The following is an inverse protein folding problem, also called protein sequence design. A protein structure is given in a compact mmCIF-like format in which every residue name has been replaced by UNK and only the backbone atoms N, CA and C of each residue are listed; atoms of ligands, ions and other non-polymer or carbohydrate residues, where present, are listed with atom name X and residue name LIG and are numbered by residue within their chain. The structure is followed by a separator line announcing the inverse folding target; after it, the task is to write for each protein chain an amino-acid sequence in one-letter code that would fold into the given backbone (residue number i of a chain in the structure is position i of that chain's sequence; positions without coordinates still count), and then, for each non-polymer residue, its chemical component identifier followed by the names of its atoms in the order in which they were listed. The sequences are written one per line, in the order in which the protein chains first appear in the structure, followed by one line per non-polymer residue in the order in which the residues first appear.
data_IF_270058729361
#
_entry.id   IF_270058729361
#
_cell.length_a   1.000
_cell.length_b   1.000
_cell.length_c   1.000
_cell.angle_alpha   90.00
_cell.angle_beta   90.00
_cell.angle_gamma   90.00
#
_symmetry.space_group_name_H-M   'P 1'
#
loop_
_entity.id
_entity.type
_entity.pdbx_description
1 polymer ?
#
# COMPACT_ATOMS: atom_id res chain seq x y z
N UNK A 1 14.64 -27.25 21.90
CA UNK A 1 15.07 -26.04 20.70
C UNK A 1 13.45 -25.85 20.65
N UNK A 2 13.17 -24.91 21.60
CA UNK A 2 11.39 -24.23 21.88
C UNK A 2 10.65 -24.36 20.65
N UNK A 3 9.53 -25.05 20.16
CA UNK A 3 8.45 -24.60 19.36
C UNK A 3 8.10 -23.44 19.70
N UNK A 4 7.74 -22.98 20.39
CA UNK A 4 6.92 -22.17 21.06
C UNK A 4 7.72 -20.31 20.43
N UNK A 5 8.78 -20.23 20.41
CA UNK A 5 9.40 -18.98 19.92
C UNK A 5 9.21 -18.61 19.00
N UNK A 6 9.11 -19.85 17.82
CA UNK A 6 8.79 -19.52 16.47
C UNK A 6 7.34 -19.12 16.07
N UNK A 7 6.72 -19.89 16.53
CA UNK A 7 4.88 -19.55 16.29
C UNK A 7 4.42 -18.00 16.76
N UNK A 8 5.05 -17.87 17.69
CA UNK A 8 4.91 -16.09 18.26
C UNK A 8 5.24 -15.00 17.07
N UNK A 9 7.04 -15.31 16.86
CA UNK A 9 7.11 -14.40 15.98
C UNK A 9 6.29 -14.64 14.70
N UNK A 10 6.17 -15.69 13.99
CA UNK A 10 5.22 -15.84 12.62
C UNK A 10 3.73 -15.17 13.15
N UNK A 11 3.10 -15.38 13.64
CA UNK A 11 1.51 -14.59 14.31
C UNK A 11 1.87 -12.97 14.06
N UNK A 12 2.72 -12.41 14.92
CA UNK A 12 3.22 -10.52 14.81
C UNK A 12 3.24 -10.56 13.17
N UNK A 13 4.18 -11.57 12.66
CA UNK A 13 5.00 -10.79 11.22
C UNK A 13 2.82 -10.92 10.28
N UNK A 14 2.19 -12.18 10.42
CA UNK A 14 1.21 -12.29 9.87
C UNK A 14 0.27 -10.68 10.42
N UNK A 15 0.17 -10.62 11.08
CA UNK A 15 -0.42 -9.44 11.93
C UNK A 15 -0.72 -8.35 11.09
N UNK A 16 0.90 -8.23 11.29
CA UNK A 16 1.52 -6.98 10.12
C UNK A 16 1.31 -6.78 9.02
N UNK A 17 1.55 -8.07 8.20
CA UNK A 17 1.26 -8.06 6.89
C UNK A 17 -0.93 -7.62 6.54
N UNK A 18 -1.68 -8.68 7.39
CA UNK A 18 -2.67 -8.58 7.04
C UNK A 18 -3.29 -6.87 7.55
N UNK A 19 -2.50 -6.13 8.11
CA UNK A 19 -3.52 -4.65 8.61
C UNK A 19 -2.62 -3.77 7.14
N UNK A 20 -1.29 -4.27 6.46
CA UNK A 20 -1.05 -3.29 5.29
C UNK A 20 -1.89 -3.50 4.51
N UNK A 21 -2.36 -5.09 3.87
CA UNK A 21 -3.49 -5.46 2.92
C UNK A 21 -4.39 -4.83 3.06
N UNK A 22 -5.00 -4.58 4.31
CA UNK A 22 -6.11 -3.91 4.59
C UNK A 22 -6.30 -2.88 4.71
N UNK A 23 -5.08 -1.88 4.95
CA UNK A 23 -4.80 -0.20 4.49
C UNK A 23 -4.56 0.03 2.90
N UNK A 24 -3.89 -0.67 2.11
CA UNK A 24 -4.28 -1.12 0.54
C UNK A 24 -5.50 -1.23 -0.05
N UNK A 25 -5.94 -2.31 -0.09
CA UNK A 25 -7.11 -2.50 0.18
C UNK A 25 -8.32 -0.67 0.09
N UNK A 26 -8.22 -0.82 1.12
CA UNK A 26 -8.86 0.92 1.55
C UNK A 26 -8.39 1.40 0.80
N UNK A 27 -7.45 1.83 0.55
CA UNK A 27 -6.68 3.08 -0.07
C UNK A 27 -7.24 3.24 -1.80
N UNK A 28 -6.94 1.76 -2.45
CA UNK A 28 -7.38 1.20 -3.83
C UNK A 28 -8.51 1.66 -3.90
N UNK A 29 -9.78 1.46 -3.24
CA UNK A 29 -11.18 1.15 -2.73
C UNK A 29 -11.21 2.84 -3.15
N UNK A 30 -11.00 3.64 -2.19
CA UNK A 30 -11.13 5.18 -1.85
C UNK A 30 -10.67 5.56 -3.72
N UNK A 31 -9.49 5.56 -3.96
CA UNK A 31 -9.07 6.05 -5.57
C UNK A 31 -10.02 4.96 -6.37
N UNK A 32 -10.61 4.44 -6.44
CA UNK A 32 -11.72 3.57 -7.45
C UNK A 32 -12.84 4.54 -7.29
N UNK A 33 -13.36 4.89 -5.89
CA UNK A 33 -14.58 5.58 -5.88
C UNK A 33 -14.88 7.05 -6.67
N UNK A 34 -13.25 7.37 -5.94
CA UNK A 34 -12.87 8.93 -6.76
C UNK A 34 -12.72 9.02 -8.33
N UNK A 35 -12.50 7.85 -8.75
CA UNK A 35 -12.21 7.69 -10.15
C UNK A 35 -13.59 8.15 -10.84
N UNK A 36 -14.34 6.96 -10.44
CA UNK A 36 -16.21 6.64 -10.49
C UNK A 36 -16.63 8.45 -10.64
N UNK A 37 -16.70 9.18 -9.73
CA UNK A 37 -17.24 9.96 -9.67
C UNK A 37 -16.66 11.17 -10.21
N UNK A 38 -15.39 11.14 -10.52
CA UNK A 38 -14.97 12.03 -11.57
C UNK A 38 -15.58 11.68 -13.55
N UNK A 39 -15.53 10.37 -13.19
CA UNK A 39 -15.93 9.63 -14.74
C UNK A 39 -17.67 10.05 -14.64
N UNK A 40 -18.59 9.89 -13.76
CA UNK A 40 -19.76 10.16 -13.54
C UNK A 40 -19.90 11.59 -13.81
N UNK A 41 -19.39 12.58 -13.32
CA UNK A 41 -19.23 14.20 -13.66
C UNK A 41 -19.09 14.60 -14.80
N UNK A 42 -17.63 13.83 -15.28
CA UNK A 42 -17.62 14.21 -17.01
C UNK A 42 -18.90 13.96 -18.36
N UNK A 43 -19.64 12.50 -17.44
CA UNK A 43 -20.77 11.81 -18.06
C UNK A 43 -21.73 12.63 -18.17
N UNK A 44 -22.10 12.94 -16.99
CA UNK A 44 -23.36 14.17 -17.12
C UNK A 44 -23.15 15.65 -17.66
N UNK A 45 -21.85 16.20 -17.51
CA UNK A 45 -21.80 17.29 -18.00
C UNK A 45 -21.77 16.85 -19.90
N UNK A 46 -21.49 16.01 -20.45
CA UNK A 46 -21.69 15.69 -21.54
C UNK A 46 -22.73 16.24 -22.05
N UNK A 47 -23.71 14.77 -21.19
CA UNK A 47 -25.28 14.47 -21.69
C UNK A 47 -26.05 15.77 -21.35
N UNK A 48 -25.59 17.04 -20.46
CA UNK A 48 -25.87 18.18 -20.56
C UNK A 48 -25.99 19.21 -21.64
N UNK A 49 -24.62 19.15 -21.97
CA UNK A 49 -23.87 19.82 -23.17
C UNK A 49 -24.97 19.59 -24.06
N UNK A 50 -24.75 17.99 -24.72
CA UNK A 50 -25.46 17.56 -26.06
C UNK A 50 -26.84 18.06 -25.86
N UNK A 51 -27.94 17.73 -24.37
CA UNK A 51 -29.17 18.12 -24.63
C UNK A 51 -29.87 19.43 -24.54
N UNK A 52 -28.37 20.16 -23.53
CA UNK A 52 -28.55 22.00 -24.25
C UNK A 52 -28.67 22.71 -25.88
N UNK A 53 -27.47 21.81 -26.84
CA UNK A 53 -27.58 21.62 -27.74
C UNK A 53 -28.75 21.17 -28.78
N UNK A 54 -29.20 20.15 -28.43
CA UNK A 54 -30.06 19.67 -29.07
C UNK A 54 -31.61 20.70 -28.77
N UNK A 55 -31.36 20.74 -27.66
CA UNK A 55 -32.91 21.59 -27.62
C UNK A 55 -32.48 23.21 -28.28
N UNK A 56 -31.45 23.97 -28.02
CA UNK A 56 -31.12 25.14 -28.87
C UNK A 56 -31.47 24.77 -30.22
N UNK A 57 -31.37 23.76 -30.98
CA UNK A 57 -31.58 24.09 -32.44
C UNK A 57 -32.66 23.21 -33.15
N UNK A 58 -33.68 23.30 -31.73
CA UNK A 58 -34.84 23.02 -32.58
C UNK A 58 -35.38 21.62 -33.00
N UNK A 59 -35.36 20.81 -32.39
CA UNK A 59 -35.94 19.39 -32.21
C UNK A 59 -37.27 19.27 -32.33
N UNK A 60 -37.78 18.46 -32.74
CA UNK A 60 -39.33 18.36 -33.08
C UNK A 60 -40.10 18.42 -31.75
N UNK A 61 -41.20 19.05 -31.45
CA UNK A 61 -42.09 19.49 -30.19
C UNK A 61 -41.99 17.99 -29.38
N UNK A 62 -41.97 16.96 -29.82
CA UNK A 62 -42.05 15.68 -28.90
C UNK A 62 -40.73 15.16 -28.51
N UNK A 63 -39.33 15.93 -28.92
CA UNK A 63 -38.24 15.58 -28.60
C UNK A 63 -38.19 16.25 -27.78
N UNK A 64 -38.67 17.76 -27.81
CA UNK A 64 -38.22 19.06 -26.62
C UNK A 64 -38.37 19.02 -25.27
N UNK A 65 -39.42 18.11 -24.98
CA UNK A 65 -39.92 17.90 -23.34
C UNK A 65 -38.88 16.47 -22.84
N UNK A 66 -37.85 15.36 -24.19
CA UNK A 66 -37.51 14.89 -23.52
C UNK A 66 -36.48 15.36 -23.12
N UNK A 67 -35.51 15.75 -24.27
CA UNK A 67 -34.35 16.91 -24.09
C UNK A 67 -34.34 17.75 -22.93
N UNK A 68 -35.38 18.07 -22.56
CA UNK A 68 -35.41 19.29 -21.14
C UNK A 68 -35.50 18.58 -20.26
N UNK A 69 -35.90 17.43 -19.85
CA UNK A 69 -36.10 16.23 -19.21
C UNK A 69 -34.65 15.73 -18.66
N UNK A 70 -33.73 15.25 -19.74
CA UNK A 70 -32.41 15.28 -19.93
C UNK A 70 -31.90 16.23 -19.33
N UNK A 71 -31.63 17.57 -19.69
CA UNK A 71 -30.97 18.58 -19.12
C UNK A 71 -31.23 18.73 -17.99
N UNK A 72 -32.20 18.83 -17.20
CA UNK A 72 -32.53 19.04 -15.95
C UNK A 72 -32.08 17.90 -15.04
N UNK A 73 -32.15 17.26 -15.65
CA UNK A 73 -31.56 16.04 -14.34
C UNK A 73 -30.34 15.33 -14.80
N UNK A 74 -30.02 15.91 -15.59
CA UNK A 74 -27.89 15.95 -15.52
C UNK A 74 -27.79 16.89 -14.41
N UNK A 75 -28.47 18.17 -14.95
CA UNK A 75 -27.92 19.76 -13.98
C UNK A 75 -28.34 19.53 -12.63
N UNK A 76 -29.90 18.61 -12.23
CA UNK A 76 -29.92 18.50 -10.48
C UNK A 76 -28.92 17.26 -10.24
N UNK A 77 -28.03 16.37 -10.98
CA UNK A 77 -27.04 15.25 -10.65
C UNK A 77 -25.47 15.78 -10.21
N UNK A 78 -25.58 17.14 -11.54
CA UNK A 78 -24.58 17.50 -11.38
C UNK A 78 -24.52 18.21 -10.00
N UNK A 79 -25.43 19.30 -9.50
CA UNK A 79 -25.22 20.27 -8.46
C UNK A 79 -25.74 18.98 -7.17
N UNK A 80 -26.35 17.95 -7.31
CA UNK A 80 -25.85 17.30 -5.86
C UNK A 80 -24.93 16.59 -5.33
N UNK A 81 -24.02 16.08 -6.90
CA UNK A 81 -22.57 15.71 -6.28
C UNK A 81 -21.58 17.11 -5.94
N UNK A 82 -22.15 18.02 -6.51
CA UNK A 82 -20.94 19.73 -6.20
C UNK A 82 -21.98 19.68 -4.80
N UNK A 83 -20.62 20.36 -4.09
CA UNK A 83 -20.93 21.37 -2.80
C UNK A 83 -20.87 22.43 -2.70
N UNK A 84 -22.69 23.27 -2.65
CA UNK A 84 -22.91 24.06 -3.05
C UNK A 84 -22.47 25.88 -2.50
N UNK A 85 -21.59 24.96 -1.39
CA UNK A 85 -21.11 26.51 -0.09
C UNK A 85 -19.83 26.49 -0.56
N UNK A 86 -19.30 25.41 -1.74
CA UNK A 86 -17.67 25.93 -2.52
C UNK A 86 -17.90 26.68 -3.16
N UNK A 87 -17.59 27.74 -3.72
CA UNK A 87 -16.54 28.51 -5.17
C UNK A 87 -16.23 28.14 -6.03
N UNK A 88 -15.69 26.65 -5.87
CA UNK A 88 -14.98 26.37 -6.96
C UNK A 88 -15.76 25.51 -8.30
N UNK A 89 -17.30 26.08 -7.88
CA UNK A 89 -18.05 25.04 -9.17
C UNK A 89 -19.04 26.41 -9.49
N UNK A 90 -18.97 27.52 -8.85
CA UNK A 90 -20.00 28.31 -9.01
C UNK A 90 -20.33 28.86 -9.82
N UNK A 91 -18.86 29.05 -10.97
CA UNK A 91 -18.84 29.62 -12.28
C UNK A 91 -19.60 28.98 -13.34
N UNK A 92 -19.49 27.74 -13.23
CA UNK A 92 -19.54 26.71 -13.68
C UNK A 92 -21.01 26.18 -13.97
N UNK A 93 -21.56 26.51 -12.54
CA UNK A 93 -23.54 26.03 -12.60
C UNK A 93 -23.93 27.69 -12.41
N UNK A 94 -23.39 28.58 -12.63
CA UNK A 94 -24.13 30.02 -13.06
C UNK A 94 -24.22 29.95 -14.42
N UNK A 95 -23.25 29.36 -15.17
CA UNK A 95 -23.19 29.33 -16.71
C UNK A 95 -23.99 28.94 -17.18
N UNK A 96 -24.15 27.91 -16.90
CA UNK A 96 -25.01 26.61 -16.87
C UNK A 96 -26.43 26.74 -16.30
N UNK A 97 -26.95 27.40 -15.86
CA UNK A 97 -28.06 28.48 -15.39
C UNK A 97 -28.47 29.52 -16.47
N UNK A 98 -27.72 30.27 -17.16
CA UNK A 98 -27.84 31.48 -17.87
C UNK A 98 -27.84 30.86 -19.50
N UNK A 99 -27.40 28.95 -19.53
CA UNK A 99 -27.62 28.43 -20.94
C UNK A 99 -29.10 28.07 -20.94
N UNK A 100 -29.62 27.90 -19.16
CA UNK A 100 -30.62 27.07 -19.26
C UNK A 100 -31.85 28.37 -19.27
N UNK A 101 -31.92 29.58 -18.57
CA UNK A 101 -32.45 30.64 -18.65
C UNK A 101 -32.73 30.87 -20.11
N UNK A 102 -31.76 30.54 -20.70
CA UNK A 102 -32.36 31.27 -22.14
C UNK A 102 -32.78 30.11 -22.85
N UNK A 103 -32.71 28.63 -22.97
CA UNK A 103 -33.43 28.09 -23.54
C UNK A 103 -34.94 28.05 -23.15
N UNK A 104 -35.26 28.45 -22.21
CA UNK A 104 -36.48 28.51 -21.52
C UNK A 104 -37.21 29.63 -22.11
N UNK A 105 -36.58 31.32 -22.61
CA UNK A 105 -36.95 32.15 -22.90
C UNK A 105 -36.91 32.21 -23.98
N UNK A 106 -36.66 31.30 -24.76
CA UNK A 106 -36.30 31.18 -26.69
C UNK A 106 -37.37 29.31 -26.45
N UNK A 107 -38.33 29.34 -26.65
CA UNK A 107 -38.73 27.65 -26.69
C UNK A 107 -38.72 27.10 -28.16
N UNK A 108 -38.72 28.50 -28.80
CA UNK A 108 -39.43 28.15 -30.88
C UNK A 108 -38.33 28.80 -31.39
N UNK A 109 -37.12 29.39 -30.29
CA UNK A 109 -36.27 29.98 -31.30
C UNK A 109 -34.74 29.52 -31.74
N UNK A 110 -34.09 29.22 -32.73
CA UNK A 110 -33.23 28.33 -32.61
C UNK A 110 -31.51 29.68 -32.16
N UNK A 111 -31.02 29.31 -31.22
CA UNK A 111 -29.98 30.06 -30.64
C UNK A 111 -28.90 29.72 -30.69
N UNK A 112 -27.72 30.55 -30.65
CA UNK A 112 -26.26 29.85 -30.90
C UNK A 112 -25.89 29.87 -29.21
N UNK A 113 -25.67 28.55 -28.54
CA UNK A 113 -25.45 28.22 -27.56
C UNK A 113 -23.67 27.70 -27.03
N UNK A 114 -23.54 27.22 -28.71
CA UNK A 114 -22.21 26.47 -28.73
C UNK A 114 -20.97 27.10 -28.19
N UNK A 115 -20.57 28.01 -27.95
CA UNK A 115 -19.94 28.98 -27.64
C UNK A 115 -19.98 28.79 -25.90
N UNK A 116 -21.41 28.88 -25.70
CA UNK A 116 -21.38 28.99 -23.81
C UNK A 116 -21.17 27.55 -23.51
N UNK A 117 -21.61 26.26 -24.31
CA UNK A 117 -21.18 25.33 -23.74
C UNK A 117 -20.10 24.82 -24.20
N UNK A 118 -19.36 25.08 -24.97
CA UNK A 118 -17.91 25.14 -25.17
C UNK A 118 -17.14 25.48 -23.56
N UNK A 119 -17.53 26.93 -23.25
CA UNK A 119 -16.70 27.47 -22.00
C UNK A 119 -17.26 26.90 -20.69
N UNK A 120 -18.27 26.72 -20.77
CA UNK A 120 -18.34 25.32 -19.32
C UNK A 120 -17.64 24.25 -19.17
N UNK A 121 -17.71 23.62 -20.57
CA UNK A 121 -17.01 22.46 -20.64
C UNK A 121 -15.11 22.50 -20.10
N UNK A 122 -14.76 24.18 -20.61
CA UNK A 122 -13.35 24.63 -20.60
C UNK A 122 -13.21 24.43 -18.77
N UNK A 123 -14.15 25.41 -18.30
CA UNK A 123 -13.98 25.75 -17.03
C UNK A 123 -13.76 24.53 -15.98
N UNK A 124 -15.42 23.33 -16.50
CA UNK A 124 -15.46 22.14 -16.06
C UNK A 124 -13.84 21.38 -15.87
N UNK A 125 -13.08 21.00 -17.16
CA UNK A 125 -12.08 20.60 -17.63
C UNK A 125 -10.76 20.81 -16.45
N UNK A 126 -10.67 22.08 -16.81
CA UNK A 126 -9.82 22.60 -15.20
C UNK A 126 -10.03 22.26 -13.79
N UNK A 127 -11.39 22.01 -13.59
CA UNK A 127 -11.41 21.60 -11.94
C UNK A 127 -11.25 20.13 -12.29
N UNK A 128 -11.59 19.49 -13.09
CA UNK A 128 -11.62 17.67 -12.60
C UNK A 128 -10.37 17.63 -13.14
N UNK A 129 -9.26 18.15 -13.77
CA UNK A 129 -7.82 17.95 -13.68
C UNK A 129 -7.28 17.99 -12.64
N UNK A 130 -7.63 18.88 -11.56
CA UNK A 130 -7.08 19.61 -10.53
C UNK A 130 -7.59 18.00 -9.48
N UNK A 131 -8.67 17.88 -9.43
CA UNK A 131 -9.21 16.60 -8.65
C UNK A 131 -8.67 15.12 -9.19
N UNK A 132 -8.62 14.71 -10.86
CA UNK A 132 -7.71 13.93 -11.14
C UNK A 132 -6.47 13.51 -10.52
N UNK A 133 -5.58 14.74 -10.80
CA UNK A 133 -4.65 14.85 -9.97
C UNK A 133 -4.40 14.49 -8.52
N UNK A 134 -5.24 14.86 -7.77
CA UNK A 134 -5.01 14.34 -6.29
C UNK A 134 -5.69 12.98 -6.52
N UNK A 135 -6.44 12.48 -7.18
CA UNK A 135 -6.65 10.57 -7.16
C UNK A 135 -5.46 10.02 -7.64
N UNK A 136 -4.68 10.70 -8.99
CA UNK A 136 -3.36 10.10 -9.24
C UNK A 136 -2.29 10.28 -8.45
N UNK A 137 -2.31 11.47 -7.47
CA UNK A 137 -0.86 11.13 -6.53
C UNK A 137 -1.49 11.14 -5.31
N UNK A 138 -2.70 10.16 -4.99
CA UNK A 138 -2.96 9.65 -3.85
C UNK A 138 -3.12 10.43 -2.75
N UNK A 139 -3.39 9.91 -1.62
CA UNK A 139 -3.58 10.93 -0.18
C UNK A 139 -1.76 10.69 0.74
N UNK A 140 -1.47 11.66 0.94
CA UNK A 140 -0.36 11.94 1.58
C UNK A 140 0.29 10.84 2.07
N UNK A 141 -0.99 10.64 2.93
CA UNK A 141 -1.06 9.56 4.42
C UNK A 141 -0.98 8.35 3.61
N UNK A 142 -1.38 7.68 2.47
CA UNK A 142 -0.92 6.53 1.48
C UNK A 142 0.37 6.17 1.19
N UNK A 143 0.85 7.59 0.52
CA UNK A 143 2.24 7.77 0.27
C UNK A 143 3.32 7.24 1.23
N UNK A 144 3.24 7.45 2.67
CA UNK A 144 4.14 7.54 3.43
C UNK A 144 3.96 5.94 4.23
N UNK A 145 2.48 5.64 4.68
CA UNK A 145 3.10 4.19 4.68
C UNK A 145 3.75 3.15 3.32
N UNK A 146 3.11 3.19 2.49
CA UNK A 146 3.89 2.48 1.28
C UNK A 146 5.16 2.93 1.11
N UNK A 147 5.91 3.77 1.69
CA UNK A 147 7.43 4.04 1.99
C UNK A 147 7.71 3.43 2.83
N UNK A 148 7.03 3.72 4.48
CA UNK A 148 7.39 2.82 5.41
C UNK A 148 7.66 1.18 5.68
N UNK A 149 6.09 0.93 4.91
CA UNK A 149 6.60 -1.13 4.93
C UNK A 149 7.99 -1.49 4.08
N UNK A 150 8.26 -1.13 3.00
CA UNK A 150 9.66 -1.72 2.45
C UNK A 150 10.83 -1.48 3.19
N UNK A 151 10.36 -0.52 3.97
CA UNK A 151 11.73 0.14 5.06
C UNK A 151 11.32 -0.55 6.35
N UNK A 152 10.53 -0.90 6.71
CA UNK A 152 10.17 -2.14 8.06
C UNK A 152 10.81 -3.10 7.88
N UNK A 153 10.57 -3.80 6.12
CA UNK A 153 10.97 -5.16 6.27
C UNK A 153 12.57 -4.77 5.65
N UNK A 154 13.14 -3.82 5.06
CA UNK A 154 14.28 -4.11 4.56
C UNK A 154 14.98 -3.98 6.44
N UNK A 155 14.35 -3.17 7.63
CA UNK A 155 14.88 -3.10 8.82
C UNK A 155 14.74 -5.17 9.58
N UNK A 156 13.76 -5.48 9.26
CA UNK A 156 13.48 -7.33 9.53
C UNK A 156 15.05 -7.38 8.69
N UNK A 157 14.77 -7.90 7.47
CA UNK A 157 15.70 -8.33 6.92
C UNK A 157 17.44 -7.94 6.89
N UNK A 158 17.72 -7.34 7.41
CA UNK A 158 18.90 -7.03 7.95
C UNK A 158 18.78 -7.54 9.59
N UNK A 159 18.10 -7.39 10.27
CA UNK A 159 18.49 -7.90 11.41
C UNK A 159 18.03 -9.40 11.42
N UNK A 160 17.93 -10.16 10.83
CA UNK A 160 17.63 -11.53 10.41
C UNK A 160 18.61 -11.92 9.62
N UNK A 161 19.82 -11.34 8.80
CA UNK A 161 20.84 -11.38 8.41
C UNK A 161 21.75 -11.58 9.23
N UNK A 162 21.70 -10.45 10.27
CA UNK A 162 22.50 -10.66 11.41
C UNK A 162 22.24 -11.46 12.46
N UNK A 163 21.18 -12.12 12.66
CA UNK A 163 20.55 -12.77 13.71
C UNK A 163 21.75 -14.10 12.93
N UNK A 164 21.36 -14.61 11.88
CA UNK A 164 22.66 -15.60 11.09
C UNK A 164 23.87 -15.62 10.85
N UNK A 165 24.26 -14.40 10.77
CA UNK A 165 25.33 -13.47 10.65
C UNK A 165 25.97 -12.55 11.19
N UNK A 166 26.16 -12.90 12.75
CA UNK A 166 26.39 -11.89 14.04
C UNK A 166 27.86 -11.67 13.35
N UNK A 167 28.91 -11.99 12.67
CA UNK A 167 30.00 -11.55 12.01
C UNK A 167 29.85 -10.29 11.30
N UNK A 168 28.82 -10.44 10.37
CA UNK A 168 28.45 -8.92 9.97
C UNK A 168 27.55 -8.72 10.43
N UNK A 169 27.09 -8.18 12.20
CA UNK A 169 26.72 -7.12 12.71
C UNK A 169 27.69 -6.34 13.39
N UNK A 170 27.67 -4.77 12.93
CA UNK A 170 28.45 -4.13 13.68
C UNK A 170 28.33 -3.38 14.61
N UNK A 171 27.42 -4.13 15.68
CA UNK A 171 26.97 -3.82 16.91
C UNK A 171 27.38 -4.88 17.51
N UNK A 172 27.84 -6.04 17.24
CA UNK A 172 27.68 -7.44 18.11
C UNK A 172 28.81 -7.15 18.97
N UNK A 173 28.86 -6.74 20.09
CA UNK A 173 29.68 -7.26 21.51
C UNK A 173 30.86 -8.30 21.22
N UNK A 174 32.00 -8.13 21.76
CA UNK A 174 33.24 -8.60 21.61
C UNK A 174 32.66 -10.29 22.20
N UNK A 175 33.82 -11.32 21.30
CA UNK A 175 33.23 -12.92 21.74
C UNK A 175 33.34 -12.69 23.20
N UNK A 176 32.16 -13.97 23.86
CA UNK A 176 32.30 -14.00 25.33
C UNK A 176 33.76 -14.35 25.98
N UNK A 177 34.12 -13.72 26.36
CA UNK A 177 35.32 -13.73 27.17
C UNK A 177 36.12 -15.52 27.14
N UNK A 178 36.84 -16.16 26.69
CA UNK A 178 36.74 -17.80 27.07
C UNK A 178 36.81 -17.74 28.79
N UNK A 179 35.88 -18.26 28.99
CA UNK A 179 35.60 -18.84 30.14
C UNK A 179 36.63 -19.13 30.54
N UNK A 180 37.37 -18.15 31.92
CA UNK A 180 38.71 -18.79 32.14
C UNK A 180 38.39 -19.68 33.36
N UNK A 181 38.40 -21.03 33.06
CA UNK A 181 38.80 -22.00 33.74
C UNK A 181 39.55 -21.79 35.06
N UNK A 182 39.10 -21.28 35.77
CA UNK A 182 40.18 -21.07 37.12
C UNK A 182 39.97 -22.55 37.61
N UNK A 183 41.05 -23.62 36.99
CA UNK A 183 41.92 -24.47 37.58
C UNK A 183 41.83 -24.64 39.00
N UNK A 184 40.86 -24.91 40.02
CA UNK A 184 40.84 -24.36 40.94
C UNK A 184 41.69 -26.37 41.39
N UNK A 185 42.74 -26.43 40.80
CA UNK A 185 43.45 -27.50 41.29
C UNK A 185 44.29 -27.13 42.59
N UNK A 186 43.39 -27.83 43.52
CA UNK A 186 44.06 -28.37 44.90
C UNK A 186 45.40 -28.60 44.37
N UNK A 187 46.32 -28.50 44.96
CA UNK A 187 47.56 -29.00 44.91
C UNK A 187 47.45 -30.07 45.76
N UNK A 188 47.40 -31.58 45.22
CA UNK A 188 47.68 -32.31 45.68
C UNK A 188 49.03 -32.32 46.06
N UNK A 189 50.09 -32.08 47.10
CA UNK A 189 51.53 -32.55 46.93
C UNK A 189 51.22 -34.61 46.81
N UNK A 190 52.21 -34.50 45.56
CA UNK A 190 52.29 -36.11 45.70
C UNK A 190 53.25 -36.59 46.82
N UNK A 191 53.10 -37.63 47.38
CA UNK A 191 53.85 -37.97 48.27
C UNK A 191 54.56 -38.52 47.93
N UNK A 192 56.20 -38.66 48.21
CA UNK A 192 57.42 -39.37 47.48
C UNK A 192 56.91 -40.71 47.29
N UNK A 193 57.45 -41.44 45.92
CA UNK A 193 57.00 -42.66 45.47
C UNK A 193 57.71 -43.72 46.07
N UNK A 194 57.08 -44.39 47.21
CA UNK A 194 57.99 -45.42 47.98
C UNK A 194 57.96 -46.71 46.91
N UNK A 195 59.99 -46.40 47.01
CA UNK A 195 61.34 -47.78 47.11
C UNK A 195 60.54 -48.55 45.97
N UNK A 196 61.13 -48.98 44.93
CA UNK A 196 60.40 -49.72 43.89
C UNK A 196 61.53 -51.14 44.52
N UNK A 197 60.55 -52.45 44.08
CA UNK A 197 60.63 -53.41 44.87
C UNK A 197 61.83 -54.26 43.20
N UNK A 198 62.58 -55.02 43.37
CA UNK A 198 63.34 -55.31 41.86
C UNK A 198 61.98 -56.25 41.44
N UNK A 199 60.86 -55.93 40.13
CA UNK A 199 60.60 -56.96 39.77
C UNK A 199 60.98 -58.52 39.32
N UNK A 200 60.79 -59.76 39.56
CA UNK A 200 61.00 -60.97 39.20
C UNK A 200 60.62 -61.37 37.63
N UNK A 201 61.59 -61.35 37.27
CA UNK A 201 61.46 -62.12 35.63
C UNK A 201 60.45 -63.05 35.31
N UNK A 202 59.75 -63.38 34.93
CA UNK A 202 59.03 -64.17 33.93
C UNK A 202 58.79 -64.18 32.80
N UNK A 203 59.16 -65.99 32.50
CA UNK A 203 59.78 -66.06 31.22
C UNK A 203 58.84 -66.42 30.07
N UNK A 204 59.21 -65.36 28.56
CA UNK A 204 58.28 -65.88 27.52
C UNK A 204 58.13 -67.28 27.55
N UNK A 205 57.05 -67.42 27.01
CA UNK A 205 56.67 -68.29 26.42
C UNK A 205 55.59 -67.94 24.48
N UNK A 206 56.48 -68.93 23.73
CA UNK A 206 55.63 -68.39 22.22
C UNK A 206 54.77 -69.01 21.71
N UNK A 207 53.59 -68.16 20.76
CA UNK A 207 53.30 -69.08 19.44
C UNK A 207 52.31 -69.46 19.58
N UNK A 208 50.93 -68.78 18.83
CA UNK A 208 49.95 -69.28 17.96
C UNK A 208 49.37 -67.93 17.52
N UNK A 209 49.75 -67.63 16.35
CA UNK A 209 49.31 -67.94 14.82
C UNK A 209 47.48 -68.67 15.07
N UNK A 210 46.53 -67.98 14.50
CA UNK A 210 46.01 -68.40 12.82
C UNK A 210 44.88 -67.44 12.76
N UNK A 211 44.60 -67.29 11.60
CA UNK A 211 42.94 -67.16 10.96
C UNK A 211 42.71 -65.84 11.26
N UNK A 212 41.40 -65.64 10.79
CA UNK A 212 41.17 -65.47 9.23
C UNK A 212 39.35 -64.95 9.12
N UNK A 213 39.57 -64.24 8.10
CA UNK A 213 38.25 -64.18 7.18
C UNK A 213 37.16 -63.23 7.70
N UNK A 214 36.35 -62.23 6.24
CA UNK A 214 35.30 -61.57 7.10
C UNK A 214 35.26 -60.31 6.07
#
# INVERSE_FOLDING_TARGET
MDGGSGLTVAVIITAIIGIFTLIINRGMKVSEFRQAWINDQRADLAKWGAAALTLARQNSSVTRAADFTTLEETAYRIRLRENPTKPEWADVLTKMDSVRTNLIDNPTTAIEIFPDVKAIADDAQVRLKRDWNKVRNGEVGYKVLCFLFPALFGVLLVMTVWAFRPDLNPFGHEPAKPVEQHLTGSVRLIEPEKTVTPVKAVPSNPTEIHRQRG
#
